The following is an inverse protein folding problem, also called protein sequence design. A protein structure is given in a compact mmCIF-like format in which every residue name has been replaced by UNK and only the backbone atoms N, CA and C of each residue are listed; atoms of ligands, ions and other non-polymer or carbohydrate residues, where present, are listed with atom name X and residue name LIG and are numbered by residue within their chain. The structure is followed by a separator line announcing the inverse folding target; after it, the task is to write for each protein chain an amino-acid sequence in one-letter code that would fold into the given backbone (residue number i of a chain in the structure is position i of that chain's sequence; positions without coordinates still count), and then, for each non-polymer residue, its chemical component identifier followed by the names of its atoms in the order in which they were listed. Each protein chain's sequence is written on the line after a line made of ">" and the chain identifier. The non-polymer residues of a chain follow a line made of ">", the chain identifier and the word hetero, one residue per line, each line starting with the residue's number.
data_IF_052436737222
#
_entry.id   IF_052436737222
#
_cell.length_a   1.000
_cell.length_b   1.000
_cell.length_c   1.000
_cell.angle_alpha   90.00
_cell.angle_beta   90.00
_cell.angle_gamma   90.00
#
_symmetry.space_group_name_H-M   'P 1'
#
loop_
_entity.id
_entity.type
_entity.pdbx_description
1 polymer ?
#
# COMPACT_ATOMS: atom_id res chain seq x y z
N UNK A 1 8.46 6.51 0.45
CA UNK A 1 8.25 6.13 2.15
C UNK A 1 8.90 5.38 2.61
N UNK A 2 9.16 5.04 3.92
CA UNK A 2 9.95 4.07 4.22
C UNK A 2 8.41 3.03 4.57
N UNK A 3 8.98 1.69 4.36
CA UNK A 3 8.25 0.64 4.58
C UNK A 3 8.31 -0.29 6.09
N UNK A 4 9.36 0.48 6.56
CA UNK A 4 9.30 -0.23 8.18
C UNK A 4 7.96 -0.21 9.05
N UNK A 5 7.68 -1.08 9.81
CA UNK A 5 6.41 -0.77 10.20
C UNK A 5 6.17 -0.11 10.94
N UNK A 6 6.95 0.59 11.79
CA UNK A 6 6.90 1.73 12.87
C UNK A 6 6.53 3.45 11.93
N UNK A 7 6.52 3.13 10.71
CA UNK A 7 6.41 4.47 9.75
C UNK A 7 5.53 4.41 8.91
N UNK A 8 4.38 3.12 9.02
CA UNK A 8 3.42 2.83 7.46
C UNK A 8 2.33 4.04 8.00
N UNK A 9 1.92 4.27 9.20
CA UNK A 9 1.28 5.50 9.72
C UNK A 9 1.08 6.46 8.64
N UNK A 10 2.72 7.12 8.34
CA UNK A 10 2.37 8.12 7.55
C UNK A 10 2.17 8.05 6.32
N UNK A 11 1.74 7.20 5.61
CA UNK A 11 1.78 6.98 4.48
C UNK A 11 0.01 7.66 4.21
N UNK A 12 -0.51 7.76 5.62
CA UNK A 12 -2.19 8.12 5.28
C UNK A 12 -1.87 10.02 5.01
N UNK A 13 -0.74 10.50 5.19
CA UNK A 13 -0.55 11.71 4.52
C UNK A 13 -0.55 11.82 3.19
N UNK A 14 -0.41 10.88 2.19
CA UNK A 14 0.01 11.19 0.68
C UNK A 14 -1.89 11.02 0.63
N UNK A 15 -2.42 10.73 1.11
CA UNK A 15 -3.75 9.40 0.56
C UNK A 15 -4.83 10.21 -0.47
N UNK A 16 -4.97 11.59 0.06
CA UNK A 16 -5.93 12.85 -0.19
C UNK A 16 -5.19 13.37 -1.42
N UNK A 17 -3.56 13.72 -1.95
CA UNK A 17 -3.42 13.89 -2.94
C UNK A 17 -2.86 13.40 -4.27
N UNK A 18 -2.74 11.82 -3.28
CA UNK A 18 -2.22 10.78 -4.40
C UNK A 18 -3.28 10.57 -5.87
N UNK A 19 -2.62 10.58 -6.94
CA UNK A 19 -3.57 10.06 -8.36
C UNK A 19 -3.28 8.55 -8.68
N UNK A 20 -2.57 8.10 -7.88
CA UNK A 20 -2.23 6.55 -8.72
C UNK A 20 -1.53 5.98 -6.92
N UNK A 21 -1.93 4.97 -7.09
CA UNK A 21 -1.44 3.90 -6.39
C UNK A 21 -0.41 2.84 -6.62
N UNK A 22 0.89 2.74 -6.33
CA UNK A 22 1.92 2.02 -6.80
C UNK A 22 2.64 0.95 -5.51
N UNK A 23 2.07 -0.17 -5.80
CA UNK A 23 2.48 -0.67 -4.43
C UNK A 23 3.36 -2.31 -4.95
N UNK A 24 4.27 -2.24 -4.11
CA UNK A 24 5.61 -3.00 -4.85
C UNK A 24 5.89 -4.05 -3.41
N UNK A 25 5.55 -5.23 -4.03
CA UNK A 25 6.21 -6.42 -3.30
C UNK A 25 7.18 -7.32 -3.58
N UNK A 26 7.73 -7.56 -2.41
CA UNK A 26 8.77 -9.20 -2.68
C UNK A 26 8.37 -10.05 -3.18
N UNK A 27 8.01 -10.46 -4.31
CA UNK A 27 8.08 -11.74 -4.71
C UNK A 27 8.35 -13.04 -4.22
N UNK A 28 9.64 -12.81 -2.95
CA UNK A 28 10.30 -13.64 -3.12
C UNK A 28 10.48 -13.90 -1.76
N UNK A 29 10.32 -13.23 -0.73
CA UNK A 29 9.46 -12.87 0.49
C UNK A 29 8.12 -13.75 0.54
N UNK A 30 7.69 -15.05 0.61
CA UNK A 30 6.74 -15.93 1.09
C UNK A 30 5.72 -15.45 2.41
N UNK A 31 6.89 -15.24 3.18
CA UNK A 31 6.37 -15.33 4.95
C UNK A 31 5.62 -13.70 4.38
N UNK A 32 6.28 -12.85 4.26
CA UNK A 32 5.46 -11.59 4.64
C UNK A 32 4.44 -11.09 3.15
N UNK A 33 4.01 -11.79 2.42
CA UNK A 33 2.82 -11.80 1.70
C UNK A 33 1.93 -11.91 2.42
N UNK A 34 1.58 -11.98 3.53
CA UNK A 34 0.19 -12.12 4.27
C UNK A 34 0.65 -10.26 4.53
N UNK A 35 1.60 -10.15 5.18
CA UNK A 35 2.07 -8.57 5.73
C UNK A 35 1.45 -7.64 4.81
N UNK A 36 1.74 -8.32 3.69
CA UNK A 36 1.66 -6.92 2.34
C UNK A 36 0.62 -7.07 2.08
N UNK A 37 -0.80 -8.19 1.69
CA UNK A 37 -2.20 -8.15 1.75
C UNK A 37 -2.69 -7.52 2.71
N UNK A 38 -2.66 -7.51 4.48
CA UNK A 38 -3.18 -7.05 4.83
C UNK A 38 -3.30 -5.23 5.02
N UNK A 39 -1.57 -5.21 4.67
CA UNK A 39 -1.57 -3.56 4.45
C UNK A 39 -2.20 -2.37 3.38
N UNK A 40 -1.96 -3.58 2.13
CA UNK A 40 -3.13 -3.42 0.99
C UNK A 40 -4.13 -2.80 1.09
N UNK A 41 -5.18 -4.24 2.25
CA UNK A 41 -6.80 -4.07 2.50
C UNK A 41 -5.87 -3.05 3.48
N UNK A 42 -5.76 -2.57 4.54
CA UNK A 42 -5.75 -1.29 5.28
C UNK A 42 -5.87 0.34 4.63
N UNK A 43 -4.82 0.26 3.51
CA UNK A 43 -4.66 1.13 2.98
C UNK A 43 -6.09 1.35 1.82
N UNK A 44 -6.72 0.18 1.10
CA UNK A 44 -7.77 0.64 0.41
C UNK A 44 -8.89 0.98 0.68
N UNK A 45 -8.87 0.54 2.20
CA UNK A 45 -10.17 0.62 3.45
C UNK A 45 -10.16 1.85 4.20
N UNK A 46 -9.36 2.31 3.87
CA UNK A 46 -8.70 4.17 4.46
C UNK A 46 -10.02 5.02 3.85
N UNK A 47 -10.78 6.16 4.43
CA UNK A 47 -12.07 7.02 4.14
C UNK A 47 -11.43 7.59 3.18
N UNK A 48 -10.19 8.33 2.63
CA UNK A 48 -9.49 8.90 2.12
C UNK A 48 -9.05 8.51 0.26
N UNK A 49 -9.18 6.83 0.74
CA UNK A 49 -9.08 5.77 -0.56
C UNK A 49 -9.92 5.08 -1.18
N UNK A 50 -10.52 4.54 0.06
CA UNK A 50 -11.76 3.40 -0.33
C UNK A 50 -13.10 4.07 -1.47
N UNK A 51 -13.12 5.65 -1.87
CA UNK A 51 -13.71 6.16 -2.69
C UNK A 51 -13.46 6.50 -3.96
N UNK A 52 -12.15 6.63 -4.02
CA UNK A 52 -11.50 7.10 -4.75
C UNK A 52 -11.28 6.27 -6.33
N UNK A 53 -11.48 6.53 -7.66
CA UNK A 53 -11.42 6.40 -8.67
C UNK A 53 -10.08 6.40 -8.67
N UNK A 54 -9.25 5.64 -8.48
CA UNK A 54 -7.38 5.63 -9.16
C UNK A 54 -6.75 4.85 -9.20
N UNK A 55 -5.72 4.78 -10.11
CA UNK A 55 -5.14 3.55 -10.40
C UNK A 55 -4.40 2.56 -9.90
N UNK A 56 -4.37 1.47 -9.33
CA UNK A 56 -3.42 0.64 -8.79
C UNK A 56 -2.81 -0.43 -9.33
N UNK A 57 -0.99 0.06 -9.46
CA UNK A 57 -0.45 -0.83 -9.88
C UNK A 57 0.03 -1.75 -8.93
N UNK A 58 0.28 -2.92 -9.01
CA UNK A 58 0.67 -3.96 -8.33
C UNK A 58 2.09 -4.56 -8.80
N UNK A 59 3.11 -3.88 -8.49
CA UNK A 59 4.55 -4.87 -9.10
C UNK A 59 5.13 -6.12 -7.97
N UNK A 60 5.71 -7.15 -8.63
CA UNK A 60 6.24 -8.36 -7.81
C UNK A 60 7.45 -7.57 -8.43
N UNK A 61 8.43 -7.81 -7.26
CA UNK A 61 9.96 -7.68 -7.20
C UNK A 61 10.33 -9.10 -7.31
N UNK A 62 11.49 -9.48 -7.64
CA UNK A 62 12.24 -10.75 -6.92
C UNK A 62 13.54 -10.23 -6.24
#
# INVERSE_FOLDING_TARGET
>A
MSGQGRYRNLWEHYYKEGQAIIFVVDSGDKLRMVVAKEELDTLLNHPDVKHRQIPLILTLSL
#
